data_IF_543130815628
#
_entry.id   IF_543130815628
#
_cell.length_a   1.000
_cell.length_b   1.000
_cell.length_c   1.000
_cell.angle_alpha   90.00
_cell.angle_beta   90.00
_cell.angle_gamma   90.00
#
_symmetry.space_group_name_H-M   'P 1'
#
loop_
_entity.id
_entity.type
_entity.pdbx_description
1 polymer ?
#
# COMPACT_ATOMS: atom_id res chain seq x y z
N UNK A 1 7.53 17.26 -2.86
CA UNK A 1 7.64 15.84 -3.00
C UNK A 1 8.75 15.80 -2.14
N UNK A 2 9.07 15.11 -0.67
CA UNK A 2 10.15 14.65 -0.20
C UNK A 2 10.57 13.43 -0.34
N UNK A 3 11.51 12.94 -1.02
CA UNK A 3 11.79 11.52 -0.90
C UNK A 3 13.40 11.22 -0.38
N UNK A 4 12.70 10.29 0.55
CA UNK A 4 13.91 9.67 1.88
C UNK A 4 15.13 8.87 1.45
N UNK A 5 16.07 8.84 1.92
CA UNK A 5 17.78 8.44 1.57
C UNK A 5 16.74 6.83 1.39
N UNK A 6 17.33 5.97 0.27
CA UNK A 6 16.67 5.02 -0.12
C UNK A 6 18.30 4.32 0.83
N UNK A 7 17.45 2.65 1.25
CA UNK A 7 18.80 1.29 1.86
C UNK A 7 19.45 1.07 1.23
N UNK A 8 20.86 0.89 1.61
CA UNK A 8 22.02 0.57 1.02
C UNK A 8 22.08 -0.68 2.00
N UNK A 9 23.05 -1.95 1.64
CA UNK A 9 23.49 -3.12 2.33
C UNK A 9 24.13 -2.15 3.77
N UNK A 10 24.31 -3.20 5.14
CA UNK A 10 24.32 -2.59 5.89
C UNK A 10 23.57 -1.48 6.83
N UNK A 11 22.24 -0.90 5.71
CA UNK A 11 21.48 -0.37 6.88
C UNK A 11 20.00 -1.07 7.66
N UNK A 12 19.59 -0.61 8.61
CA UNK A 12 18.93 -0.96 9.54
C UNK A 12 17.50 -0.81 9.41
N UNK A 13 16.32 -1.60 8.86
CA UNK A 13 14.95 -1.53 8.92
C UNK A 13 14.53 -2.12 10.17
N UNK A 14 13.99 -0.80 11.11
CA UNK A 14 12.99 -0.72 11.71
C UNK A 14 11.47 -1.18 11.34
N UNK A 15 11.23 -2.11 12.63
CA UNK A 15 9.97 -3.15 11.91
C UNK A 15 8.80 -2.68 13.39
N UNK A 16 7.53 -2.32 13.11
CA UNK A 16 7.08 -2.46 13.64
C UNK A 16 5.58 -2.75 13.56
N UNK A 17 4.72 -2.99 14.41
CA UNK A 17 3.44 -3.39 14.33
C UNK A 17 2.07 -2.74 14.44
N UNK A 18 2.13 -1.33 13.60
CA UNK A 18 0.93 -0.73 14.22
C UNK A 18 -0.63 -1.02 13.68
N UNK A 19 -0.59 -2.19 13.25
CA UNK A 19 -2.16 -2.41 13.65
C UNK A 19 -2.05 -4.12 13.92
N UNK A 20 -2.03 -5.06 13.18
CA UNK A 20 -1.82 -6.39 13.99
C UNK A 20 -0.70 -6.64 13.99
N UNK A 21 -0.32 -7.59 15.28
CA UNK A 21 0.86 -8.20 15.15
C UNK A 21 1.23 -9.65 13.94
N UNK A 22 2.34 -9.94 14.60
CA UNK A 22 2.56 -11.07 13.62
C UNK A 22 1.81 -12.42 14.21
N UNK A 23 1.37 -12.35 15.44
CA UNK A 23 0.32 -13.85 15.68
C UNK A 23 1.10 -15.37 15.89
N UNK A 24 -0.01 -15.92 14.94
CA UNK A 24 0.35 -17.11 14.42
C UNK A 24 1.42 -17.54 13.20
N UNK A 25 1.51 -16.73 12.87
CA UNK A 25 2.64 -16.83 11.68
C UNK A 25 4.32 -16.11 11.78
N UNK A 26 4.63 -16.27 13.18
CA UNK A 26 5.54 -16.42 13.38
C UNK A 26 6.80 -17.12 12.90
N UNK A 27 6.63 -18.40 12.09
CA UNK A 27 7.61 -19.07 11.59
C UNK A 27 7.87 -18.65 10.28
N UNK A 28 6.81 -17.82 9.70
CA UNK A 28 6.66 -17.42 8.21
C UNK A 28 7.32 -16.21 8.25
N UNK A 29 7.39 -15.74 9.03
CA UNK A 29 8.05 -13.96 9.73
C UNK A 29 9.23 -14.20 9.61
N UNK A 30 9.59 -15.48 10.54
CA UNK A 30 11.38 -15.73 11.38
C UNK A 30 12.07 -16.08 9.76
N UNK A 31 11.02 -16.78 9.10
CA UNK A 31 11.53 -16.95 7.38
C UNK A 31 12.18 -15.39 6.09
N UNK A 32 10.95 -14.69 6.57
CA UNK A 32 10.81 -13.38 6.13
C UNK A 32 12.01 -12.52 6.44
N UNK A 33 12.56 -12.56 8.05
CA UNK A 33 13.71 -12.05 8.46
C UNK A 33 15.34 -12.72 7.88
N UNK A 34 14.91 -13.96 7.94
CA UNK A 34 16.25 -14.40 7.10
C UNK A 34 16.73 -13.89 5.21
N UNK A 35 15.32 -13.64 4.61
CA UNK A 35 15.47 -13.22 3.51
C UNK A 35 16.14 -11.74 3.59
N UNK A 36 15.79 -10.48 4.44
CA UNK A 36 16.17 -9.01 4.73
C UNK A 36 17.50 -9.27 5.08
N UNK A 37 17.67 -10.25 6.17
CA UNK A 37 19.29 -10.40 6.85
C UNK A 37 20.30 -10.75 5.48
N UNK A 38 19.75 -11.51 4.34
CA UNK A 38 20.50 -12.28 3.52
C UNK A 38 20.86 -10.81 2.16
N UNK A 39 19.80 -10.17 2.25
CA UNK A 39 20.25 -9.06 1.39
C UNK A 39 20.96 -7.72 2.24
N UNK A 40 21.49 -8.45 3.56
CA UNK A 40 22.36 -7.27 4.29
C UNK A 40 21.90 -6.42 4.81
N UNK A 41 21.04 -6.30 4.89
CA UNK A 41 20.08 -5.24 6.25
C UNK A 41 20.11 -5.93 7.28
N UNK A 42 20.23 -4.90 8.93
CA UNK A 42 20.18 -5.01 9.98
C UNK A 42 18.64 -4.75 10.70
N UNK A 43 18.22 -5.76 11.41
CA UNK A 43 16.76 -6.08 11.91
C UNK A 43 16.88 -5.36 12.91
N UNK A 44 15.24 -4.58 13.44
CA UNK A 44 15.14 -3.45 14.75
C UNK A 44 13.88 -3.65 14.86
N UNK A 45 12.76 -4.69 15.51
CA UNK A 45 11.64 -5.28 15.84
C UNK A 45 11.47 -4.29 17.22
N UNK A 46 10.48 -3.36 16.73
CA UNK A 46 9.52 -3.28 18.44
C UNK A 46 9.06 -3.94 19.62
N UNK A 47 8.55 -4.01 20.23
CA UNK A 47 8.05 -4.80 21.04
C UNK A 47 6.98 -5.84 21.19
N UNK A 48 5.95 -4.75 20.42
CA UNK A 48 4.85 -5.29 19.93
C UNK A 48 4.09 -6.30 18.54
N UNK A 49 5.71 -6.03 17.87
CA UNK A 49 5.66 -7.02 16.95
C UNK A 49 5.30 -8.03 16.55
N UNK A 50 5.77 -9.05 17.65
CA UNK A 50 5.28 -10.31 17.77
C UNK A 50 4.23 -10.89 18.78
N UNK A 51 3.07 -9.58 18.69
CA UNK A 51 1.68 -9.98 19.46
C UNK A 51 1.26 -10.93 18.97
N UNK A 52 0.50 -11.66 19.68
CA UNK A 52 -0.51 -12.53 18.68
C UNK A 52 -1.94 -11.75 18.48
N UNK A 53 -2.14 -10.46 19.07
CA UNK A 53 -3.38 -10.12 18.58
C UNK A 53 -3.87 -9.22 16.98
N UNK A 54 -5.02 -9.62 17.18
CA UNK A 54 -5.66 -8.46 15.76
C UNK A 54 -5.25 -7.46 15.94
N UNK A 55 -5.26 -6.47 17.32
CA UNK A 55 -4.49 -5.50 17.96
C UNK A 55 -3.10 -5.87 18.45
N UNK A 56 -2.04 -5.07 18.00
CA UNK A 56 -1.05 -5.74 18.52
C UNK A 56 -0.63 -5.04 19.87
N UNK A 57 -1.05 -3.81 20.24
CA UNK A 57 -1.05 -3.16 21.65
C UNK A 57 -1.89 -2.55 21.48
N UNK A 58 -2.08 -1.75 22.53
CA UNK A 58 -2.89 0.27 22.40
C UNK A 58 -2.51 0.59 21.24
N UNK A 59 -3.44 1.61 20.97
CA UNK A 59 -3.03 2.80 19.57
C UNK A 59 -2.44 3.74 20.06
N UNK A 60 -2.25 3.70 21.24
CA UNK A 60 -1.13 4.91 21.99
C UNK A 60 0.24 4.60 22.27
N UNK A 61 0.17 3.06 22.50
CA UNK A 61 1.76 1.95 22.68
C UNK A 61 2.34 1.58 21.02
N UNK A 62 1.06 1.48 20.16
CA UNK A 62 1.67 1.18 18.63
C UNK A 62 2.31 2.33 18.09
N UNK A 63 1.82 3.79 18.74
CA UNK A 63 2.18 5.41 18.13
C UNK A 63 3.32 5.33 19.09
N UNK A 64 3.31 5.33 19.90
CA UNK A 64 4.87 5.29 20.79
C UNK A 64 5.88 4.59 20.09
N UNK A 65 5.51 3.13 19.92
CA UNK A 65 6.34 2.94 18.87
C UNK A 65 7.25 3.09 17.60
N UNK A 66 6.09 3.40 16.96
CA UNK A 66 6.44 3.77 15.84
C UNK A 66 6.93 5.21 15.71
N UNK A 67 6.99 6.28 16.82
CA UNK A 67 8.24 7.14 16.88
C UNK A 67 9.29 7.16 17.65
N UNK A 68 9.28 5.87 18.40
CA UNK A 68 10.86 5.28 18.48
C UNK A 68 11.68 5.34 17.17
N UNK A 69 10.89 4.41 16.42
CA UNK A 69 12.09 4.39 15.27
C UNK A 69 12.19 5.06 14.41
N UNK A 70 10.98 6.33 14.32
CA UNK A 70 11.10 7.61 13.26
C UNK A 70 12.27 8.27 14.08
N UNK A 71 12.78 8.83 15.77
CA UNK A 71 13.71 9.12 16.29
C UNK A 71 15.16 8.48 16.16
N UNK A 72 15.27 6.92 15.84
CA UNK A 72 16.51 6.13 16.02
C UNK A 72 17.13 6.98 15.01
N UNK A 73 18.15 7.38 15.09
CA UNK A 73 19.03 7.87 14.45
C UNK A 73 19.66 6.71 12.81
N UNK A 74 19.84 5.36 13.89
CA UNK A 74 20.02 4.13 13.26
C UNK A 74 19.02 3.22 12.69
N UNK A 75 18.20 3.71 12.62
CA UNK A 75 16.85 3.08 11.54
C UNK A 75 17.12 4.12 10.36
N UNK A 76 17.09 3.20 9.43
CA UNK A 76 17.49 3.86 7.44
C UNK A 76 15.97 3.84 7.01
N UNK A 77 14.83 2.83 7.30
CA UNK A 77 13.77 2.57 7.27
C UNK A 77 13.23 1.80 8.18
N UNK A 78 11.29 2.39 8.03
CA UNK A 78 10.24 1.62 8.81
C UNK A 78 9.39 0.60 7.74
N UNK A 79 9.14 -0.14 8.12
CA UNK A 79 8.33 -1.49 7.59
C UNK A 79 7.44 -1.72 8.66
N UNK A 80 6.13 -2.05 7.96
CA UNK A 80 5.20 -2.54 9.03
C UNK A 80 4.91 -3.78 8.94
N UNK A 81 4.86 -4.73 10.27
CA UNK A 81 5.09 -6.01 10.43
C UNK A 81 4.21 -6.94 8.94
N UNK A 82 3.03 -6.08 9.68
CA UNK A 82 1.74 -6.62 9.28
C UNK A 82 0.26 -5.28 8.50
N UNK A 83 -0.40 -6.19 7.89
CA UNK A 83 -1.43 -5.31 7.80
C UNK A 83 -2.84 -5.39 9.39
N UNK A 84 -3.89 -5.92 9.04
CA UNK A 84 -4.74 -6.05 9.83
C UNK A 84 -5.97 -4.85 9.83
N UNK A 85 -6.63 -4.54 10.67
CA UNK A 85 -8.18 -3.62 10.36
C UNK A 85 -8.29 -2.54 11.70
N UNK A 86 -7.04 -2.48 12.59
CA UNK A 86 -7.41 -1.29 14.19
C UNK A 86 -6.77 -0.50 14.12
N UNK A 87 -5.32 0.20 12.71
CA UNK A 87 -4.72 0.98 12.72
C UNK A 87 -5.59 2.48 12.47
N UNK A 88 -6.79 2.62 12.73
CA UNK A 88 -7.18 4.34 12.57
C UNK A 88 -7.21 4.36 13.99
N UNK A 89 -7.52 3.57 14.66
CA UNK A 89 -7.21 3.54 16.82
C UNK A 89 -5.69 4.03 16.92
N UNK A 90 -4.46 3.91 16.20
CA UNK A 90 -3.12 4.54 16.55
C UNK A 90 -3.16 5.75 16.04
N UNK A 91 -4.13 6.26 14.95
CA UNK A 91 -3.66 7.74 14.24
C UNK A 91 -4.13 8.51 15.21
N UNK A 92 -4.82 8.89 15.65
CA UNK A 92 -4.56 10.29 17.24
C UNK A 92 -3.95 10.52 18.02
N UNK A 93 -2.38 9.59 17.72
CA UNK A 93 -1.44 9.52 19.20
C UNK A 93 -0.36 9.42 18.03
N UNK A 94 -0.07 9.61 16.92
CA UNK A 94 1.12 9.49 15.72
C UNK A 94 1.93 10.93 15.71
N UNK A 95 3.08 10.72 16.04
CA UNK A 95 3.69 11.97 16.31
C UNK A 95 5.16 12.27 15.09
N UNK A 96 4.65 13.01 14.28
CA UNK A 96 5.56 13.53 12.98
C UNK A 96 7.20 14.43 13.11
N UNK A 97 6.81 14.82 14.09
CA UNK A 97 8.12 16.19 14.71
C UNK A 97 9.48 15.42 14.09
N UNK A 98 9.88 14.26 14.44
CA UNK A 98 11.24 13.70 14.33
C UNK A 98 11.01 13.12 12.97
N UNK A 99 10.27 12.81 12.07
CA UNK A 99 9.71 12.36 10.62
C UNK A 99 10.28 13.56 9.70
N UNK A 100 9.86 14.72 10.20
CA UNK A 100 9.74 15.86 9.43
C UNK A 100 11.61 16.38 9.54
N UNK A 101 12.26 15.83 10.54
CA UNK A 101 13.37 16.19 10.67
C UNK A 101 14.67 15.61 10.03
N UNK A 102 13.95 14.43 10.28
CA UNK A 102 14.80 13.29 9.32
C UNK A 102 13.78 12.27 8.27
N UNK A 103 13.45 12.66 7.25
CA UNK A 103 12.52 11.75 6.76
C UNK A 103 13.56 9.83 6.65
N UNK A 104 12.62 9.18 6.42
CA UNK A 104 12.96 8.51 6.41
C UNK A 104 11.37 7.48 5.43
N UNK A 105 12.00 5.81 4.93
CA UNK A 105 10.90 4.98 3.91
C UNK A 105 9.94 4.75 5.13
N UNK A 106 9.47 4.61 4.63
CA UNK A 106 7.72 4.33 5.47
C UNK A 106 7.23 3.21 4.68
N UNK A 107 6.89 1.76 4.95
CA UNK A 107 6.51 1.21 4.09
C UNK A 107 5.62 0.10 4.44
N UNK A 108 4.60 -0.37 4.14
CA UNK A 108 3.59 -1.52 4.34
C UNK A 108 2.25 -1.56 3.00
N UNK A 109 1.47 -2.17 3.74
CA UNK A 109 0.19 -2.76 2.45
C UNK A 109 -0.79 -3.12 3.44
N UNK A 110 -2.09 -2.87 2.64
CA UNK A 110 -3.30 -3.18 3.46
C UNK A 110 -3.99 -1.37 4.36
N UNK A 111 -4.03 -1.81 5.52
CA UNK A 111 -4.14 -0.95 7.21
C UNK A 111 -3.05 -0.31 6.95
N UNK A 112 -1.93 -0.34 6.65
CA UNK A 112 -0.73 0.55 6.75
C UNK A 112 -0.91 1.71 5.93
N UNK A 113 -1.93 1.49 5.43
CA UNK A 113 -2.88 2.74 4.27
C UNK A 113 -2.92 3.92 4.76
N UNK A 114 -2.95 3.82 6.00
CA UNK A 114 -3.50 4.84 7.31
C UNK A 114 -2.22 5.89 7.23
N UNK A 115 -1.38 5.45 7.58
CA UNK A 115 0.01 5.98 8.39
C UNK A 115 0.37 6.45 6.47
N UNK A 116 0.51 5.68 5.36
CA UNK A 116 1.35 6.06 3.94
C UNK A 116 1.10 7.20 3.52
N UNK A 117 -0.75 6.87 3.46
CA UNK A 117 -1.22 8.40 2.87
C UNK A 117 -1.48 9.19 3.74
N UNK A 118 -1.20 9.38 5.26
CA UNK A 118 -1.62 10.50 6.18
C UNK A 118 0.38 11.29 5.90
N UNK A 119 1.27 10.57 5.87
CA UNK A 119 2.55 10.72 5.44
C UNK A 119 2.60 11.70 4.28
N UNK A 120 2.45 10.66 2.91
CA UNK A 120 2.75 11.37 2.05
C UNK A 120 1.67 12.44 1.59
N UNK A 121 0.13 12.57 2.00
CA UNK A 121 -0.91 13.59 1.73
C UNK A 121 -0.74 14.95 2.53
N UNK A 122 -0.40 14.70 4.21
CA UNK A 122 -0.29 16.43 5.00
C UNK A 122 1.38 16.41 4.90
N UNK A 123 2.37 15.48 5.09
CA UNK A 123 3.75 15.70 5.18
C UNK A 123 4.64 16.31 4.36
N UNK A 124 3.80 15.98 2.72
CA UNK A 124 4.46 15.95 1.63
C UNK A 124 6.22 14.70 1.64
N UNK A 125 5.65 13.88 2.21
CA UNK A 125 6.81 12.56 2.26
C UNK A 125 6.47 11.86 1.76
N UNK A 126 7.34 10.95 0.42
CA UNK A 126 6.77 10.13 -0.09
C UNK A 126 7.47 8.81 0.46
N UNK A 127 6.07 7.55 0.39
CA UNK A 127 5.96 6.53 0.62
C UNK A 127 5.99 5.28 0.32
N UNK A 128 6.18 3.84 0.33
CA UNK A 128 6.16 2.71 -0.50
C UNK A 128 5.19 2.15 -0.32
N UNK A 129 3.51 1.77 -0.77
CA UNK A 129 2.89 0.41 -1.06
C UNK A 129 3.45 -0.53 -1.45
N UNK A 130 4.05 -1.54 -0.49
CA UNK A 130 4.47 -2.40 -0.98
C UNK A 130 4.77 -3.25 -0.05
N UNK A 131 5.29 -4.52 0.37
CA UNK A 131 5.43 -5.93 1.41
C UNK A 131 5.30 -5.52 2.61
N UNK A 132 4.52 -5.76 3.52
CA UNK A 132 4.82 -5.93 4.91
C UNK A 132 5.80 -6.98 4.89
N UNK A 133 6.92 -6.73 6.38
CA UNK A 133 7.94 -7.47 6.59
C UNK A 133 7.92 -8.87 6.90
N UNK A 134 6.29 -9.26 6.95
CA UNK A 134 6.10 -10.62 6.56
C UNK A 134 5.96 -10.96 5.67
N UNK A 135 5.94 -10.74 4.67
CA UNK A 135 5.60 -11.01 3.43
C UNK A 135 6.51 -11.75 2.29
N UNK A 136 8.26 -11.37 2.70
CA UNK A 136 9.34 -11.94 2.03
C UNK A 136 9.74 -13.11 2.47
N UNK A 137 9.41 -14.28 0.90
CA UNK A 137 9.89 -15.54 1.04
C UNK A 137 10.43 -15.91 0.62
N UNK A 138 11.62 -16.95 1.02
CA UNK A 138 12.91 -17.96 0.91
C UNK A 138 12.94 -17.98 -0.76
N UNK A 139 11.90 -18.78 -1.47
CA UNK A 139 11.89 -18.56 -2.98
C UNK A 139 12.59 -17.38 -3.71
N UNK A 140 12.38 -16.23 -3.30
CA UNK A 140 12.35 -15.11 -3.82
C UNK A 140 11.98 -14.57 -5.22
N UNK A 141 10.86 -14.78 -5.33
CA UNK A 141 9.65 -14.44 -6.59
C UNK A 141 10.35 -13.24 -7.31
N UNK A 142 9.80 -13.12 -9.06
CA UNK A 142 10.33 -11.86 -9.05
C UNK A 142 9.69 -10.59 -8.83
N UNK A 143 8.51 -10.86 -7.95
CA UNK A 143 7.88 -9.76 -7.79
C UNK A 143 8.55 -8.99 -6.45
N UNK A 144 9.20 -9.95 -5.47
CA UNK A 144 9.88 -9.61 -4.15
C UNK A 144 10.88 -8.98 -4.65
N UNK A 145 11.81 -9.74 -5.49
CA UNK A 145 12.87 -8.85 -6.40
C UNK A 145 12.59 -7.68 -6.75
N UNK A 146 11.59 -7.70 -7.55
CA UNK A 146 11.35 -6.06 -7.91
C UNK A 146 11.24 -5.08 -7.00
N UNK A 147 10.21 -5.50 -5.67
CA UNK A 147 10.22 -4.89 -4.20
C UNK A 147 11.42 -4.96 -3.35
N UNK A 148 12.62 -5.54 -3.47
CA UNK A 148 14.01 -4.96 -3.01
C UNK A 148 14.74 -4.67 -3.88
N UNK A 149 15.02 -4.30 -5.54
CA UNK A 149 15.49 -3.14 -5.84
C UNK A 149 14.62 -1.96 -5.76
N UNK A 150 13.55 -1.49 -5.52
CA UNK A 150 12.76 -0.47 -5.48
C UNK A 150 13.55 0.37 -4.05
N UNK A 151 13.12 -0.80 -2.81
CA UNK A 151 14.24 -0.21 -1.47
C UNK A 151 15.22 -0.04 -1.43
N UNK A 152 16.03 -0.32 -2.36
CA UNK A 152 17.80 -0.31 -2.84
C UNK A 152 17.67 1.38 -3.62
N UNK A 153 17.09 1.83 -4.16
CA UNK A 153 16.56 2.91 -4.91
C UNK A 153 16.71 2.63 -6.62
N UNK A 154 16.70 1.36 -6.79
CA UNK A 154 16.60 0.82 -8.07
C UNK A 154 15.64 1.27 -8.74
N UNK A 155 14.74 2.08 -9.10
CA UNK A 155 13.48 2.27 -10.13
C UNK A 155 13.59 1.91 -11.03
N UNK A 156 12.72 0.70 -11.57
CA UNK A 156 12.46 -0.33 -12.29
C UNK A 156 11.33 -0.10 -13.16
N UNK A 157 10.87 -0.44 -14.07
CA UNK A 157 9.84 -0.85 -14.68
C UNK A 157 9.69 -1.95 -14.75
N UNK A 158 8.05 -1.84 -14.04
CA UNK A 158 7.56 -2.78 -13.73
C UNK A 158 6.81 -3.31 -14.63
N UNK A 159 5.92 -4.85 -14.95
CA UNK A 159 5.28 -5.05 -15.89
C UNK A 159 3.97 -5.78 -15.72
N UNK A 160 3.38 -6.28 -15.70
CA UNK A 160 2.06 -7.09 -15.75
C UNK A 160 3.12 -8.86 -15.49
N UNK A 161 2.44 -9.44 -14.84
CA UNK A 161 2.93 -10.68 -14.58
C UNK A 161 2.05 -11.67 -15.78
N UNK A 162 2.24 -12.94 -15.57
CA UNK A 162 1.45 -13.99 -16.72
C UNK A 162 0.33 -14.31 -15.79
N UNK A 163 0.59 -15.03 -14.70
CA UNK A 163 -0.27 -15.39 -13.96
C UNK A 163 -0.44 -14.94 -12.27
N UNK A 164 -1.43 -14.93 -11.80
CA UNK A 164 -1.81 -14.35 -10.75
C UNK A 164 -2.58 -15.80 -9.41
N UNK A 165 -2.45 -15.49 -8.50
CA UNK A 165 -3.11 -16.44 -7.67
C UNK A 165 -4.02 -15.36 -6.98
N UNK A 166 -4.92 -16.04 -6.25
CA UNK A 166 -6.71 -15.04 -5.78
C UNK A 166 -6.03 -15.41 -3.61
N UNK A 167 -6.60 -14.98 -3.04
CA UNK A 167 -6.21 -15.10 -1.71
C UNK A 167 -6.93 -16.56 -1.30
N UNK A 168 -7.70 -17.28 -2.17
CA UNK A 168 -8.50 -18.07 -1.49
C UNK A 168 -7.26 -19.71 -2.01
N UNK A 169 -7.02 -19.38 -3.05
CA UNK A 169 -5.87 -20.29 -3.81
C UNK A 169 -4.50 -20.22 -2.79
N UNK A 170 -3.98 -19.01 -2.40
CA UNK A 170 -2.71 -18.65 -1.96
C UNK A 170 -2.92 -19.28 0.34
N UNK A 171 -4.26 -19.34 0.19
CA UNK A 171 -4.59 -19.99 1.78
C UNK A 171 -4.98 -21.28 1.65
N UNK A 172 -5.04 -21.85 0.03
CA UNK A 172 -4.84 -23.64 0.20
C UNK A 172 -3.39 -23.94 -0.20
N UNK A 173 -2.91 -23.31 -1.16
CA UNK A 173 -1.31 -23.63 -1.38
C UNK A 173 -0.60 -22.20 -1.92
N UNK A 174 0.34 -21.81 -1.32
CA UNK A 174 0.86 -20.72 -1.57
C UNK A 174 1.62 -20.49 -3.03
N UNK A 175 1.55 -21.29 -3.54
CA UNK A 175 2.32 -22.00 -5.18
C UNK A 175 1.32 -21.77 -6.27
N UNK A 176 0.14 -22.04 -5.72
CA UNK A 176 -1.16 -21.80 -6.35
C UNK A 176 -1.46 -20.93 -7.55
N UNK A 177 -0.22 -20.54 -8.38
CA UNK A 177 -0.58 -19.50 -9.58
C UNK A 177 -1.28 -20.13 -11.22
N UNK A 178 -3.05 -20.42 -10.92
CA UNK A 178 -3.27 -20.87 -11.98
C UNK A 178 -4.36 -20.06 -12.95
N UNK A 179 -4.55 -18.86 -12.28
CA UNK A 179 -5.18 -17.63 -13.47
C UNK A 179 -4.14 -16.86 -14.07
N UNK A 180 -4.76 -16.49 -15.24
CA UNK A 180 -3.72 -15.74 -16.29
C UNK A 180 -4.17 -14.17 -15.70
N UNK A 181 -3.49 -13.46 -15.89
CA UNK A 181 -3.28 -11.65 -15.70
C UNK A 181 -3.91 -11.34 -16.87
N UNK A 182 -4.62 -10.35 -17.22
CA UNK A 182 -5.28 -9.48 -18.02
C UNK A 182 -6.02 -8.63 -17.33
N UNK A 183 -5.03 -7.30 -17.34
CA UNK A 183 -5.68 -5.92 -16.96
C UNK A 183 -6.53 -5.69 -18.29
N UNK A 184 -7.17 -4.66 -17.57
CA UNK A 184 -8.84 -4.47 -18.41
C UNK A 184 -9.34 -2.93 -18.56
N UNK A 185 -8.93 -2.65 -19.56
CA UNK A 185 -9.30 -0.96 -19.89
C UNK A 185 -10.07 -1.20 -21.13
N UNK A 186 -11.01 -0.07 -21.25
CA UNK A 186 -11.93 0.39 -22.59
C UNK A 186 -11.32 0.52 -23.74
N UNK A 187 -10.12 1.41 -23.34
CA UNK A 187 -9.14 1.96 -24.93
C UNK A 187 -7.59 2.08 -24.06
N UNK A 188 -6.94 1.99 -25.27
CA UNK A 188 -5.61 2.22 -25.05
C UNK A 188 -5.33 2.99 -23.90
N UNK A 189 -4.29 3.40 -23.38
CA UNK A 189 -4.31 3.92 -21.98
C UNK A 189 -2.93 4.69 -22.32
N UNK A 190 -2.51 5.86 -22.20
CA UNK A 190 -0.94 6.59 -22.45
C UNK A 190 -1.32 7.53 -21.03
N UNK A 191 -0.56 7.10 -19.95
CA UNK A 191 -1.24 7.99 -19.01
C UNK A 191 0.24 8.90 -17.85
N UNK A 192 0.46 10.06 -17.70
CA UNK A 192 1.58 10.06 -17.14
C UNK A 192 1.03 11.21 -15.78
N UNK A 193 1.62 10.81 -14.38
CA UNK A 193 1.23 11.64 -13.72
C UNK A 193 1.68 11.93 -12.32
N UNK A 194 1.12 12.64 -11.03
CA UNK A 194 1.97 11.99 -9.81
C UNK A 194 0.79 10.61 -9.05
N UNK A 195 1.25 9.89 -8.98
CA UNK A 195 0.45 8.55 -8.36
C UNK A 195 0.48 8.74 -6.91
N UNK A 196 -0.85 7.97 -5.85
CA UNK A 196 -1.44 8.36 -4.95
C UNK A 196 -2.16 7.58 -4.36
N UNK A 197 -2.25 6.47 -3.41
CA UNK A 197 -3.42 5.61 -3.49
C UNK A 197 -3.20 4.63 -2.49
N UNK A 198 -3.19 3.25 -1.93
CA UNK A 198 -3.48 2.62 -1.11
C UNK A 198 -4.86 1.17 -1.12
N UNK A 199 -5.17 0.74 0.27
CA UNK A 199 -6.46 0.05 0.36
C UNK A 199 -7.38 0.91 0.17
N UNK A 200 -8.23 0.87 -0.77
CA UNK A 200 -9.38 1.22 -0.72
C UNK A 200 -10.15 1.79 0.04
N UNK A 201 -11.11 0.34 0.96
CA UNK A 201 -11.21 0.12 2.56
C UNK A 201 -10.71 1.14 3.47
N UNK A 202 -9.91 1.18 3.33
CA UNK A 202 -9.26 1.95 4.54
C UNK A 202 -8.85 3.90 3.77
N UNK A 203 -9.05 3.77 2.40
CA UNK A 203 -8.77 5.26 2.08
C UNK A 203 -10.63 5.83 2.28
N UNK A 204 -11.36 5.09 2.04
CA UNK A 204 -12.88 5.81 2.25
C UNK A 204 -12.77 6.44 3.62
N UNK A 205 -12.71 5.49 4.71
CA UNK A 205 -12.47 5.67 5.54
C UNK A 205 -11.72 7.00 6.31
N UNK A 206 -10.92 7.41 5.79
CA UNK A 206 -9.93 8.73 5.79
C UNK A 206 -11.34 9.89 5.60
N UNK A 207 -12.11 10.29 4.40
CA UNK A 207 -12.61 10.75 4.53
C UNK A 207 -13.62 11.84 5.16
N UNK A 208 -13.97 13.34 5.54
CA UNK A 208 -14.24 13.76 6.43
C UNK A 208 -13.93 13.79 8.00
N UNK A 209 -12.59 13.08 8.00
CA UNK A 209 -11.85 12.77 9.61
C UNK A 209 -10.43 13.82 9.19
N UNK A 210 -9.95 13.93 10.17
CA UNK A 210 -8.64 14.89 10.23
C UNK A 210 -7.80 13.91 9.85
N UNK A 211 -7.70 12.77 8.90
CA UNK A 211 -7.10 12.11 7.95
C UNK A 211 -6.77 12.50 6.81
N UNK A 212 -7.96 13.17 6.41
CA UNK A 212 -8.50 13.47 5.13
C UNK A 212 -7.88 15.16 4.36
N UNK A 213 -6.57 14.84 4.32
CA UNK A 213 -5.77 15.33 3.87
C UNK A 213 -5.34 15.44 2.47
N UNK A 214 -6.37 13.94 1.52
CA UNK A 214 -6.03 14.17 0.26
C UNK A 214 -6.68 15.07 -0.79
N UNK A 215 -7.36 16.36 -0.51
CA UNK A 215 -7.68 17.78 -1.49
C UNK A 215 -6.47 18.46 -1.07
N UNK A 216 -6.11 18.52 -0.22
CA UNK A 216 -4.52 19.52 -0.33
C UNK A 216 -3.14 18.84 -1.04
N UNK A 217 -3.05 17.37 -1.27
CA UNK A 217 -2.06 16.46 -2.14
C UNK A 217 -2.67 16.96 -3.46
N UNK A 218 -3.82 16.66 -3.74
CA UNK A 218 -4.34 17.16 -5.29
C UNK A 218 -4.62 18.64 -5.93
N UNK A 219 -4.91 19.47 -4.63
CA UNK A 219 -4.39 20.60 -5.15
C UNK A 219 -2.85 21.24 -5.36
N UNK A 220 -2.24 20.65 -4.45
CA UNK A 220 -0.30 20.77 -4.26
C UNK A 220 0.18 20.32 -5.97
N UNK A 221 -0.28 19.24 -6.39
CA UNK A 221 0.52 18.15 -7.59
C UNK A 221 -1.09 18.27 -8.62
N UNK A 222 -1.81 19.62 -8.77
CA UNK A 222 -2.25 19.80 -10.23
C UNK A 222 -1.69 19.88 -11.39
N UNK A 223 -0.72 20.25 -11.01
CA UNK A 223 -0.04 20.69 -12.77
C UNK A 223 0.58 19.20 -13.01
N UNK A 224 1.36 18.01 -12.24
CA UNK A 224 1.44 17.16 -12.79
C UNK A 224 0.38 16.51 -13.39
N UNK A 225 -0.86 16.52 -12.51
CA UNK A 225 -1.90 15.82 -12.83
C UNK A 225 -1.73 14.72 -11.82
N UNK A 226 -3.13 13.96 -11.23
CA UNK A 226 -3.21 12.89 -10.33
C UNK A 226 -3.12 11.15 -10.98
N UNK A 227 -2.63 10.12 -10.85
CA UNK A 227 -2.46 9.01 -10.85
C UNK A 227 -3.43 7.89 -9.64
N UNK A 228 -4.39 8.17 -9.39
CA UNK A 228 -5.19 7.00 -7.81
C UNK A 228 -4.37 5.56 -8.62
N UNK A 229 -4.53 5.02 -7.67
CA UNK A 229 -4.54 3.77 -7.28
C UNK A 229 -5.51 3.33 -6.59
N UNK A 230 -6.14 2.14 -6.40
CA UNK A 230 -6.75 1.27 -5.51
C UNK A 230 -6.53 -0.24 -5.33
N UNK A 231 -5.81 -0.66 -3.80
CA UNK A 231 -6.15 -2.25 -3.68
C UNK A 231 -7.44 -2.36 -3.20
N UNK A 232 -8.08 -3.07 -3.68
CA UNK A 232 -9.27 -3.62 -3.47
C UNK A 232 -9.44 -4.58 -2.89
N UNK A 233 -9.62 -4.74 -0.98
CA UNK A 233 -9.91 -5.95 -0.48
C UNK A 233 -10.92 -6.73 -0.67
N UNK A 234 -11.98 -6.09 0.14
CA UNK A 234 -13.56 -6.71 0.67
C UNK A 234 -14.52 -6.22 1.02
N UNK A 235 -14.63 -4.63 0.34
CA UNK A 235 -15.91 -4.24 0.29
C UNK A 235 -16.44 -4.30 -0.94
N UNK A 236 -17.94 -4.17 -0.45
CA UNK A 236 -18.67 -4.79 -1.66
C UNK A 236 -18.66 -4.17 -2.48
N UNK A 237 -19.31 -4.69 -4.00
CA UNK A 237 -19.99 -3.79 -5.22
C UNK A 237 -20.34 -2.80 -5.08
N UNK A 238 -21.00 -2.46 -3.96
CA UNK A 238 -21.72 -1.13 -4.07
C UNK A 238 -21.30 -0.20 -2.88
N UNK A 239 -20.31 -0.85 -2.00
CA UNK A 239 -19.24 0.23 -1.42
C UNK A 239 -18.79 0.39 -2.32
N UNK A 240 -17.96 -0.38 -2.99
CA UNK A 240 -16.61 0.37 -4.40
C UNK A 240 -17.32 1.24 -4.85
N UNK A 241 -18.91 1.17 -5.34
CA UNK A 241 -19.12 2.01 -6.30
C UNK A 241 -19.24 3.68 -5.36
N UNK A 242 -20.33 3.55 -4.73
CA UNK A 242 -20.42 4.62 -3.49
C UNK A 242 -19.26 5.24 -3.08
N UNK A 243 -17.69 4.88 -2.91
CA UNK A 243 -17.06 5.12 -2.45
C UNK A 243 -15.66 5.85 -3.62
N UNK A 244 -16.49 5.23 -4.69
CA UNK A 244 -15.46 5.63 -5.93
C UNK A 244 -16.71 7.19 -5.89
N UNK A 245 -18.18 7.46 -6.19
CA UNK A 245 -18.75 8.55 -6.16
C UNK A 245 -18.49 9.62 -5.08
N UNK A 246 -18.14 9.02 -3.79
CA UNK A 246 -18.11 10.13 -2.52
C UNK A 246 -16.41 10.40 -2.93
N UNK A 247 -15.60 10.20 -3.65
CA UNK A 247 -14.40 10.92 -3.94
C UNK A 247 -14.76 11.45 -4.91
N UNK A 248 -15.26 11.62 -6.15
CA UNK A 248 -15.71 12.57 -6.52
C UNK A 248 -16.68 13.56 -6.69
N UNK A 249 -17.69 13.24 -5.66
CA UNK A 249 -18.49 14.47 -5.09
C UNK A 249 -17.13 15.97 -3.80
N UNK A 250 -15.97 14.50 -3.28
CA UNK A 250 -15.29 15.46 -2.76
C UNK A 250 -14.41 16.27 -3.55
N UNK A 251 -13.95 16.07 -4.78
CA UNK A 251 -13.41 16.43 -6.08
C UNK A 251 -11.94 16.04 -5.47
N UNK A 252 -11.74 14.93 -5.34
CA UNK A 252 -10.02 14.09 -5.36
C UNK A 252 -10.01 13.32 -6.74
N UNK A 253 -10.84 13.68 -7.62
CA UNK A 253 -10.80 13.54 -9.26
C UNK A 253 -10.41 14.42 -9.73
N UNK A 254 -10.22 15.80 -9.67
CA UNK A 254 -10.08 17.02 -10.16
C UNK A 254 -7.97 16.57 -10.29
N UNK A 255 -8.06 17.19 -11.97
CA UNK A 255 -7.33 16.99 -12.61
C UNK A 255 -6.36 15.37 -12.77
N UNK A 256 -7.23 14.80 -12.09
CA UNK A 256 -7.34 12.90 -12.25
C UNK A 256 -6.82 12.71 -13.84
N UNK A 257 -5.73 12.27 -14.13
CA UNK A 257 -4.89 11.52 -15.26
C UNK A 257 -5.87 9.97 -15.21
N UNK A 258 -6.13 9.15 -14.71
CA UNK A 258 -6.24 8.15 -14.52
C UNK A 258 -6.55 7.47 -13.06
N UNK A 259 -7.16 6.25 -13.00
CA UNK A 259 -7.47 5.60 -12.16
C UNK A 259 -7.16 3.70 -12.39
N UNK A 260 -6.07 3.16 -11.38
CA UNK A 260 -5.72 2.35 -11.20
C UNK A 260 -6.06 0.92 -9.81
N UNK A 261 -7.09 0.18 -10.86
CA UNK A 261 -7.33 -0.62 -9.69
C UNK A 261 -6.94 -1.88 -9.95
N UNK A 262 -6.82 -2.60 -8.64
CA UNK A 262 -6.11 -4.17 -8.66
C UNK A 262 -6.93 -4.61 -8.46
N UNK A 263 -6.38 -6.45 -8.72
CA UNK A 263 -7.80 -7.22 -8.35
C UNK A 263 -8.31 -7.42 -7.01
N UNK A 264 -9.89 -7.36 -7.20
CA UNK A 264 -10.25 -7.64 -5.75
C UNK A 264 -10.18 -8.91 -5.03
N UNK A 265 -9.27 -8.71 -3.86
CA UNK A 265 -8.60 -9.88 -3.01
C UNK A 265 -10.32 -10.84 -2.98
N UNK A 266 -11.00 -10.44 -2.64
CA UNK A 266 -12.40 -11.35 -1.99
C UNK A 266 -13.81 -10.47 -2.18
N UNK A 267 -13.83 -11.36 -4.11
CA UNK A 267 -14.85 -10.33 -4.47
C UNK A 267 -16.58 -10.47 -3.89
N UNK A 268 -16.98 -9.73 -3.83
CA UNK A 268 -18.89 -9.72 -3.79
C UNK A 268 -19.77 -10.41 -5.02
N UNK A 269 -19.85 -11.17 -5.04
CA UNK A 269 -21.06 -11.52 -6.22
C UNK A 269 -22.25 -11.74 -5.58
N UNK A 270 -22.54 -10.99 -4.68
CA UNK A 270 -24.36 -10.72 -4.03
C UNK A 270 -25.35 -9.70 -5.32
N UNK A 271 -24.83 -9.05 -5.65
CA UNK A 271 -25.46 -7.58 -6.62
C UNK A 271 -25.28 -8.31 -8.25
N UNK A 272 -25.76 -8.95 -8.32
CA UNK A 272 -26.13 -9.53 -9.93
C UNK A 272 -26.40 -8.39 -11.14
N UNK A 273 -26.76 -7.36 -10.72
CA UNK A 273 -27.20 -5.79 -11.09
C UNK A 273 -25.44 -4.92 -11.78
N UNK A 274 -24.53 -4.85 -10.56
CA UNK A 274 -23.28 -4.41 -10.06
C UNK A 274 -22.28 -5.12 -10.11
N UNK A 275 -21.23 -5.27 -10.99
CA UNK A 275 -20.04 -5.68 -10.27
C UNK A 275 -18.59 -5.06 -10.44
N UNK A 276 -17.89 -5.00 -10.16
CA UNK A 276 -16.58 -3.93 -10.02
C UNK A 276 -16.11 -3.13 -11.15
N UNK A 277 -16.37 -3.78 -12.12
CA UNK A 277 -15.95 -2.98 -13.65
C UNK A 277 -16.95 -1.75 -14.36
N UNK A 278 -18.56 -2.78 -13.30
CA UNK A 278 -19.37 -1.84 -14.36
C UNK A 278 -19.36 -0.74 -13.08
N UNK A 279 -18.98 -0.50 -11.88
CA UNK A 279 -19.01 0.12 -11.02
C UNK A 279 -18.19 0.97 -11.29
N UNK A 280 -16.51 0.61 -11.30
CA UNK A 280 -15.96 1.81 -11.90
C UNK A 280 -16.44 2.77 -13.10
N UNK A 281 -17.02 1.93 -13.99
CA UNK A 281 -17.38 2.45 -15.68
C UNK A 281 -18.34 3.65 -14.93
N UNK A 282 -19.41 3.41 -14.12
CA UNK A 282 -20.36 4.35 -13.66
C UNK A 282 -19.90 5.69 -13.24
N UNK A 283 -19.08 5.35 -12.11
CA UNK A 283 -18.76 6.43 -10.95
C UNK A 283 -17.54 7.15 -11.82
N UNK A 284 -16.74 6.26 -12.24
CA UNK A 284 -15.80 7.65 -13.46
C UNK A 284 -15.73 8.41 -14.54
N UNK A 285 -16.60 7.48 -15.16
CA UNK A 285 -17.07 8.20 -16.93
C UNK A 285 -15.88 8.22 -17.83
N UNK A 286 -15.55 9.25 -17.97
CA UNK A 286 -14.71 9.54 -18.73
C UNK A 286 -13.25 9.92 -18.39
N UNK A 287 -12.81 9.32 -17.08
CA UNK A 287 -11.48 9.10 -16.87
C UNK A 287 -11.00 7.96 -16.39
N UNK A 288 -9.98 7.88 -17.69
CA UNK A 288 -9.33 6.61 -17.96
C UNK A 288 -8.70 5.68 -17.06
N UNK A 289 -9.49 4.36 -17.17
CA UNK A 289 -9.19 3.48 -15.81
C UNK A 289 -9.25 2.12 -16.43
N UNK A 290 -7.82 1.36 -15.24
CA UNK A 290 -7.54 0.49 -15.57
C UNK A 290 -7.89 -1.11 -14.60
N UNK A 291 -8.44 -2.22 -14.75
CA UNK A 291 -8.91 -2.81 -13.67
C UNK A 291 -8.28 -4.29 -13.81
N UNK A 292 -8.57 -4.90 -12.95
CA UNK A 292 -7.67 -6.25 -12.95
C UNK A 292 -6.12 -6.12 -12.18
N UNK A 293 -5.51 -4.78 -11.99
CA UNK A 293 -3.83 -4.66 -12.10
C UNK A 293 -3.59 -5.70 -10.91
N UNK A 294 -1.87 -5.58 -11.43
CA UNK A 294 -1.69 -6.40 -9.90
C UNK A 294 -1.11 -5.57 -9.32
N UNK A 295 -2.01 -4.78 -8.26
CA UNK A 295 -1.84 -4.50 -7.45
C UNK A 295 -2.66 -4.56 -6.34
N UNK A 296 -1.83 -4.77 -4.91
CA UNK A 296 -3.02 -5.42 -3.71
C UNK A 296 -2.69 -6.62 -3.24
N UNK A 297 -4.06 -7.24 -2.52
CA UNK A 297 -3.83 -8.25 -2.04
C UNK A 297 -3.80 -9.88 -2.69
N UNK A 298 -3.87 -9.28 -3.87
CA UNK A 298 -3.42 -10.62 -5.29
C UNK A 298 -1.94 -10.69 -5.07
N UNK A 299 -1.40 -12.08 -5.45
CA UNK A 299 -0.07 -12.29 -5.66
C UNK A 299 -0.09 -12.86 -7.00
N UNK A 300 0.93 -11.80 -7.75
CA UNK A 300 1.82 -10.97 -7.59
C UNK A 300 0.97 -9.67 -7.49
N UNK A 301 2.35 -9.25 -6.89
CA UNK A 301 1.70 -7.38 -6.67
C UNK A 301 2.78 -6.54 -7.35
N UNK A 302 2.57 -5.60 -7.50
CA UNK A 302 4.04 -4.40 -8.07
C UNK A 302 4.14 -3.59 -6.68
N UNK A 303 5.16 -3.09 -6.85
CA UNK A 303 5.28 -1.91 -5.59
C UNK A 303 5.24 -0.51 -6.11
N UNK A 304 4.55 0.34 -5.13
CA UNK A 304 4.12 1.56 -5.67
C UNK A 304 4.85 2.32 -4.99
N UNK A 305 5.69 3.91 -5.09
CA UNK A 305 6.29 4.50 -4.33
C UNK A 305 4.86 6.08 -4.42
N UNK A 306 4.49 5.92 -3.02
CA UNK A 306 3.04 7.00 -3.14
C UNK A 306 3.99 8.42 -3.24
N UNK A 307 3.37 9.23 -4.24
CA UNK A 307 3.62 10.75 -4.21
C UNK A 307 5.09 10.53 -5.34
N UNK A 308 5.47 9.36 -6.44
CA UNK A 308 6.32 9.58 -7.26
C UNK A 308 5.42 9.73 -8.58
N UNK A 309 6.26 10.48 -9.82
CA UNK A 309 5.97 10.84 -11.36
C UNK A 309 5.83 9.24 -11.52
N UNK A 310 4.71 9.29 -12.25
CA UNK A 310 4.39 7.83 -12.86
C UNK A 310 4.06 7.85 -14.53
N UNK A 311 4.58 7.11 -15.24
CA UNK A 311 4.13 6.73 -16.19
C UNK A 311 3.41 5.22 -17.03
N UNK A 312 2.31 4.93 -17.20
CA UNK A 312 1.75 3.72 -17.60
C UNK A 312 0.90 3.91 -18.91
N UNK A 313 1.25 2.59 -19.68
CA UNK A 313 0.91 2.44 -20.65
C UNK A 313 0.26 1.26 -20.48
N UNK A 314 -1.15 0.70 -21.61
CA UNK A 314 -1.98 -0.64 -21.15
C UNK A 314 -2.66 -0.52 -22.36
#
# INVERSE_FOLDING_TARGET
MIYPKFIKKGSTIGICAPSAGIGKKLGEYLDALKVLKKEGYKIKETKSVRSKGSRSASGKTRASEFYELTKDKNVDMIMCASGGDYMLEMMPYVKYDELVKNPKWIMGMSDPTNILMDITCFLDIATIYGFNAKQYVPSNPKWQENNLQIIKGNIIKQRSFKKYQTCTDRWNDINDFNHEVKWISKKEVDIEGRIIGGCFDVIIKHMGTFLDNMSSFVARYADDGIIWYFDVYSCTTLDFYLGLLQMKYAGLFTNCKGVLIGRVAIPDESNPELNYIKAADKALGKIPHIMEMDIGHTDPCITIINGFPLSITC
#
